data_IF_130479343217
#
_entry.id   IF_130479343217
#
_cell.length_a   1.000
_cell.length_b   1.000
_cell.length_c   1.000
_cell.angle_alpha   90.00
_cell.angle_beta   90.00
_cell.angle_gamma   90.00
#
_symmetry.space_group_name_H-M   'P 1'
#
loop_
_entity.id
_entity.type
_entity.pdbx_description
1 polymer ?
#
# COMPACT_ATOMS: atom_id res chain seq x y z
N UNK A 1 -14.77 23.91 -0.55
CA UNK A 1 -13.50 24.50 -0.29
C UNK A 1 -12.42 23.61 -0.19
N UNK A 2 -12.12 22.82 1.18
CA UNK A 2 -11.25 22.25 1.55
C UNK A 2 -10.74 20.65 0.96
N UNK A 3 -11.89 20.30 0.28
CA UNK A 3 -12.07 18.80 -0.56
C UNK A 3 -11.31 19.42 -2.16
N UNK A 4 -11.72 20.27 -2.81
CA UNK A 4 -11.21 20.97 -4.00
C UNK A 4 -9.65 21.16 -3.99
N UNK A 5 -9.45 21.90 -2.63
CA UNK A 5 -7.65 22.27 -3.42
C UNK A 5 -6.93 20.96 -2.23
N UNK A 6 -7.39 20.23 -1.76
CA UNK A 6 -6.77 18.62 -1.47
C UNK A 6 -6.50 18.25 -2.76
N UNK A 7 -7.44 17.93 -3.56
CA UNK A 7 -7.93 17.76 -4.87
C UNK A 7 -6.84 17.96 -6.07
N UNK A 8 -6.87 19.81 -5.47
CA UNK A 8 -5.61 20.16 -6.87
C UNK A 8 -4.41 19.75 -6.40
N UNK A 9 -3.87 20.13 -5.01
CA UNK A 9 -2.79 19.47 -4.75
C UNK A 9 -2.34 18.29 -5.09
N UNK A 10 -3.36 17.19 -4.70
CA UNK A 10 -2.78 15.72 -5.19
C UNK A 10 -2.47 15.35 -6.61
N UNK A 11 -2.91 16.42 -7.39
CA UNK A 11 -2.79 16.49 -8.99
C UNK A 11 -1.77 16.80 -9.25
N UNK A 12 -1.06 18.11 -8.38
CA UNK A 12 -0.41 18.94 -8.67
C UNK A 12 1.25 18.15 -8.20
N UNK A 13 1.43 17.48 -6.78
CA UNK A 13 1.94 16.51 -6.32
C UNK A 13 2.57 15.26 -7.13
N UNK A 14 1.15 14.56 -8.15
CA UNK A 14 1.45 13.38 -8.73
C UNK A 14 1.78 13.52 -10.11
N UNK A 15 1.84 14.95 -10.73
CA UNK A 15 2.51 15.60 -11.47
C UNK A 15 4.29 15.37 -11.46
N UNK A 16 4.54 16.45 -10.30
CA UNK A 16 5.77 15.97 -9.94
C UNK A 16 6.46 14.82 -10.16
N UNK A 17 5.93 14.09 -9.14
CA UNK A 17 6.31 12.43 -9.10
C UNK A 17 5.90 12.04 -10.32
N UNK A 18 5.10 12.14 -11.34
CA UNK A 18 5.28 11.79 -12.25
C UNK A 18 6.28 11.27 -13.68
N UNK A 19 7.03 12.86 -13.42
CA UNK A 19 8.57 13.30 -13.87
C UNK A 19 9.73 12.04 -13.39
N UNK A 20 9.61 12.08 -11.86
CA UNK A 20 10.90 11.60 -10.76
C UNK A 20 10.72 10.18 -10.93
N UNK A 21 12.13 9.80 -11.05
CA UNK A 21 12.40 7.75 -11.05
C UNK A 21 11.28 7.25 -9.73
N UNK A 22 10.90 5.90 -10.13
CA UNK A 22 10.40 5.76 -8.83
C UNK A 22 10.65 5.13 -7.71
N UNK A 23 12.25 5.07 -7.61
CA UNK A 23 12.81 4.89 -6.61
C UNK A 23 12.95 6.04 -5.96
N UNK A 24 13.22 7.34 -6.58
CA UNK A 24 13.44 8.45 -6.10
C UNK A 24 12.10 8.56 -4.66
N UNK A 25 10.57 8.36 -5.91
CA UNK A 25 9.24 9.05 -5.08
C UNK A 25 9.36 7.83 -4.09
N UNK A 26 9.96 6.47 -3.85
CA UNK A 26 9.51 5.55 -3.13
C UNK A 26 11.04 6.54 -1.50
N UNK A 27 11.84 6.62 -2.08
CA UNK A 27 12.71 7.25 -1.22
C UNK A 27 12.17 8.68 -0.40
N UNK A 28 11.69 9.36 -1.12
CA UNK A 28 10.68 10.60 -0.47
C UNK A 28 9.41 10.30 0.43
N UNK A 29 9.19 8.84 -0.09
CA UNK A 29 7.90 8.37 1.12
C UNK A 29 8.51 7.88 2.07
N UNK A 30 9.61 7.00 1.93
CA UNK A 30 10.51 6.40 3.13
C UNK A 30 10.98 7.19 4.07
N UNK A 31 11.44 8.32 3.69
CA UNK A 31 11.67 9.42 4.28
C UNK A 31 10.95 9.95 5.16
N UNK A 32 9.69 11.08 4.82
CA UNK A 32 8.54 11.58 5.54
C UNK A 32 8.08 10.81 6.48
N UNK A 33 7.46 8.94 6.06
CA UNK A 33 7.38 8.51 7.18
C UNK A 33 8.55 8.20 8.09
N UNK A 34 10.12 8.43 8.03
CA UNK A 34 10.67 8.31 8.74
C UNK A 34 10.59 10.03 9.94
N UNK A 35 9.87 11.28 9.20
CA UNK A 35 9.83 12.01 9.28
C UNK A 35 8.75 12.07 10.61
N UNK A 36 7.53 11.73 10.79
CA UNK A 36 6.37 11.46 11.00
C UNK A 36 6.56 10.43 11.95
N UNK A 37 7.43 9.09 12.09
CA UNK A 37 8.24 8.67 13.23
C UNK A 37 8.36 9.47 14.59
N UNK A 38 9.06 10.31 14.19
CA UNK A 38 10.12 11.45 15.24
C UNK A 38 8.60 12.16 15.64
N UNK A 39 7.93 12.86 14.88
CA UNK A 39 6.79 13.86 15.52
C UNK A 39 5.52 12.92 16.14
N UNK A 40 5.58 11.54 16.04
CA UNK A 40 4.29 11.17 16.28
C UNK A 40 4.00 10.59 17.74
N UNK A 41 5.38 10.70 18.50
CA UNK A 41 4.74 10.36 19.85
C UNK A 41 4.41 9.18 20.51
N UNK A 42 2.30 9.81 20.54
CA UNK A 42 1.92 8.80 21.03
C UNK A 42 1.44 7.77 20.03
N UNK A 43 1.46 8.12 19.31
CA UNK A 43 0.93 7.29 18.30
C UNK A 43 2.37 5.93 17.86
N UNK A 44 3.36 6.62 18.10
CA UNK A 44 4.65 5.56 17.60
C UNK A 44 5.01 4.65 18.74
N UNK A 45 4.72 5.21 19.95
CA UNK A 45 4.36 4.04 21.22
C UNK A 45 3.22 3.71 21.24
N UNK A 46 2.04 3.52 20.87
CA UNK A 46 1.28 2.17 20.12
C UNK A 46 0.98 1.76 19.17
N UNK A 47 2.62 2.16 18.11
CA UNK A 47 2.87 1.19 17.02
C UNK A 47 4.06 -0.05 18.10
N UNK A 48 4.64 0.56 18.51
CA UNK A 48 5.65 -0.12 19.20
C UNK A 48 5.05 -1.18 20.21
N UNK A 49 3.82 -0.78 21.04
CA UNK A 49 3.16 -2.06 22.17
C UNK A 49 2.19 -3.10 20.97
N UNK A 50 1.80 -2.36 19.77
CA UNK A 50 0.91 -3.30 19.39
C UNK A 50 2.24 -4.27 18.60
N UNK A 51 3.24 -3.92 18.01
CA UNK A 51 4.16 -4.97 17.85
C UNK A 51 5.34 -5.84 18.46
N UNK A 52 5.09 -5.22 19.94
CA UNK A 52 5.59 -5.97 20.84
C UNK A 52 4.52 -7.11 21.47
N UNK A 53 3.93 -7.01 21.54
CA UNK A 53 2.64 -8.00 22.04
C UNK A 53 2.10 -8.80 20.71
N UNK A 54 2.48 -8.77 19.28
CA UNK A 54 2.23 -9.35 17.76
C UNK A 54 3.59 -10.64 18.38
N UNK A 55 4.86 -10.02 18.30
CA UNK A 55 6.23 -10.57 18.84
C UNK A 55 5.74 -11.61 19.78
N UNK A 56 5.63 -10.94 20.86
CA UNK A 56 5.34 -12.26 22.25
C UNK A 56 4.34 -13.02 21.52
N UNK A 57 3.46 -12.76 20.73
CA UNK A 57 2.59 -14.06 20.72
C UNK A 57 2.78 -14.73 19.13
N UNK A 58 3.99 -14.43 18.94
CA UNK A 58 5.03 -15.49 17.80
C UNK A 58 5.20 -16.66 18.28
N UNK A 59 4.98 -17.26 17.41
CA UNK A 59 5.58 -19.02 17.94
C UNK A 59 6.41 -19.42 16.79
N UNK A 60 6.70 -18.47 15.91
CA UNK A 60 8.02 -18.74 14.69
C UNK A 60 9.66 -18.60 15.58
N UNK A 61 10.53 -19.78 15.71
CA UNK A 61 11.73 -19.44 15.74
C UNK A 61 12.43 -18.20 15.49
N UNK A 62 12.02 -17.91 14.33
CA UNK A 62 12.59 -16.28 14.05
C UNK A 62 12.21 -14.99 14.67
N UNK A 63 11.12 -15.39 15.13
CA UNK A 63 10.45 -13.98 16.03
C UNK A 63 10.07 -14.16 17.28
N UNK A 64 10.63 -15.67 18.32
CA UNK A 64 11.00 -15.26 19.63
C UNK A 64 12.16 -14.41 19.96
N UNK A 65 12.02 -14.25 21.46
CA UNK A 65 12.74 -12.92 22.28
C UNK A 65 13.29 -11.53 21.14
N UNK A 66 12.79 -11.39 20.56
CA UNK A 66 12.84 -9.60 19.52
C UNK A 66 13.40 -8.87 21.12
N UNK A 67 14.29 -7.95 21.18
CA UNK A 67 14.43 -7.68 21.67
C UNK A 67 13.70 -5.87 21.59
N UNK A 68 14.05 -5.09 22.75
CA UNK A 68 12.89 -3.83 22.84
C UNK A 68 13.39 -2.79 21.63
N UNK A 69 15.10 -3.15 21.37
CA UNK A 69 16.12 -2.34 19.99
C UNK A 69 15.12 -2.23 19.07
N UNK A 70 15.44 -3.99 18.53
CA UNK A 70 14.36 -4.61 17.15
C UNK A 70 13.20 -3.99 17.26
N UNK A 71 12.67 -3.97 18.27
CA UNK A 71 10.83 -3.47 18.45
C UNK A 71 11.08 -2.27 17.87
N UNK A 72 12.01 -1.27 18.32
CA UNK A 72 11.32 0.09 18.24
C UNK A 72 12.64 0.27 16.96
N UNK A 73 13.28 -0.34 16.32
CA UNK A 73 13.83 -0.65 14.51
C UNK A 73 12.68 -0.76 13.58
N UNK A 74 11.63 -2.22 14.00
CA UNK A 74 10.70 -2.48 13.21
C UNK A 74 9.55 -1.52 13.07
N UNK A 75 9.14 -0.97 14.97
CA UNK A 75 8.31 0.10 14.88
C UNK A 75 8.86 1.82 13.34
N UNK A 76 10.36 1.91 13.62
CA UNK A 76 10.60 2.88 12.71
C UNK A 76 10.33 2.43 10.89
N UNK A 77 11.03 1.15 10.81
CA UNK A 77 10.54 0.73 9.59
C UNK A 77 9.53 0.30 9.14
N UNK A 78 8.26 0.46 10.04
CA UNK A 78 6.91 0.60 9.74
C UNK A 78 6.62 1.56 9.06
N UNK A 79 6.49 2.73 10.09
CA UNK A 79 6.22 4.49 9.40
C UNK A 79 7.17 4.67 8.39
N UNK A 80 8.03 4.54 7.82
CA UNK A 80 8.90 4.51 6.76
C UNK A 80 8.29 3.72 5.15
N UNK A 81 7.69 2.29 5.76
CA UNK A 81 6.86 1.42 4.80
C UNK A 81 5.33 2.25 4.52
N UNK A 82 4.57 2.96 5.53
CA UNK A 82 3.60 3.24 5.14
C UNK A 82 3.90 4.56 4.42
N UNK A 83 4.96 5.44 4.99
CA UNK A 83 4.78 6.71 4.07
C UNK A 83 5.70 6.26 2.46
N UNK A 84 6.19 4.97 2.29
CA UNK A 84 6.02 4.30 0.89
C UNK A 84 4.59 3.93 0.46
N UNK A 85 4.12 3.54 1.13
CA UNK A 85 3.04 2.95 0.46
C UNK A 85 2.06 4.19 -0.15
N UNK A 86 1.80 5.41 0.81
CA UNK A 86 1.38 6.72 0.22
C UNK A 86 2.05 6.84 -1.00
N UNK A 87 3.54 7.44 -1.17
CA UNK A 87 3.99 7.65 -2.25
C UNK A 87 4.07 6.34 -3.63
N UNK A 88 2.98 5.49 -3.24
CA UNK A 88 3.16 4.41 -4.46
C UNK A 88 2.28 4.90 -4.53
N UNK A 89 0.66 5.31 -3.98
CA UNK A 89 -0.82 5.30 -4.29
C UNK A 89 -0.31 6.81 -5.15
N UNK A 90 0.32 7.99 -4.54
CA UNK A 90 0.84 8.86 -5.50
C UNK A 90 1.48 8.80 -6.73
N UNK A 91 2.52 7.51 -7.01
CA UNK A 91 2.73 7.47 -8.23
C UNK A 91 2.00 6.48 -8.92
N UNK A 92 0.78 6.20 -8.59
CA UNK A 92 -0.04 4.94 -9.23
C UNK A 92 -0.51 5.32 -10.70
N UNK A 93 -0.69 6.70 -10.98
CA UNK A 93 -0.37 7.13 -12.86
C UNK A 93 0.95 6.43 -13.02
N UNK A 94 1.60 5.93 -12.96
CA UNK A 94 3.28 5.28 -13.54
C UNK A 94 2.74 3.62 -13.51
N UNK A 95 1.73 2.89 -13.23
CA UNK A 95 1.24 1.87 -12.76
C UNK A 95 0.87 1.56 -14.47
N UNK A 96 1.60 0.70 -15.27
CA UNK A 96 1.48 0.22 -16.63
C UNK A 96 1.76 -1.43 -16.47
N UNK A 97 1.38 -2.25 -17.51
CA UNK A 97 1.98 -3.03 -17.39
C UNK A 97 3.64 -3.65 -17.67
N UNK A 98 3.73 -2.77 -17.98
CA UNK A 98 5.84 -3.17 -17.98
C UNK A 98 6.57 -2.53 -16.35
N UNK A 99 5.67 -1.92 -16.08
CA UNK A 99 5.91 -1.53 -14.28
C UNK A 99 5.71 -2.99 -13.79
N UNK A 100 4.47 -3.23 -13.93
CA UNK A 100 4.23 -4.92 -13.04
C UNK A 100 4.86 -5.75 -13.53
N UNK A 101 5.63 -6.06 -14.55
CA UNK A 101 6.74 -7.00 -15.08
C UNK A 101 7.91 -6.59 -14.32
N UNK A 102 8.31 -5.43 -14.15
CA UNK A 102 9.55 -5.09 -13.66
C UNK A 102 9.53 -5.00 -12.42
N UNK A 103 8.61 -5.09 -11.37
CA UNK A 103 9.05 -4.39 -10.37
C UNK A 103 7.55 -5.41 -9.52
N UNK A 104 7.01 -6.42 -9.87
CA UNK A 104 5.97 -7.49 -9.28
C UNK A 104 6.49 -8.87 -9.66
N UNK A 105 6.49 -9.51 -8.42
CA UNK A 105 6.79 -10.95 -8.92
C UNK A 105 5.44 -11.34 -7.75
N UNK A 106 4.79 -12.53 -8.06
CA UNK A 106 3.42 -13.34 -7.37
C UNK A 106 3.85 -14.83 -7.44
N UNK A 107 3.94 -14.84 -6.11
CA UNK A 107 4.23 -16.13 -5.67
C UNK A 107 3.02 -16.78 -5.50
N UNK A 108 3.17 -18.46 -5.74
CA UNK A 108 2.14 -19.37 -5.97
C UNK A 108 1.24 -18.43 -6.99
N UNK A 109 1.56 -18.04 -7.90
CA UNK A 109 0.01 -17.45 -9.01
C UNK A 109 -0.72 -19.03 -9.55
N UNK A 110 -0.11 -19.57 -10.46
CA UNK A 110 -0.97 -21.04 -10.18
C UNK A 110 -2.15 -21.27 -9.75
N UNK A 111 -2.10 -21.15 -8.62
CA UNK A 111 -3.54 -21.14 -6.93
C UNK A 111 -4.39 -19.95 -7.87
N UNK A 112 -4.06 -19.28 -8.19
CA UNK A 112 -5.05 -17.76 -8.29
C UNK A 112 -5.86 -18.33 -9.46
N UNK A 113 -4.67 -18.88 -10.75
CA UNK A 113 -5.63 -19.28 -11.94
C UNK A 113 -6.09 -20.43 -12.00
N UNK A 114 -5.51 -21.60 -11.40
CA UNK A 114 -6.68 -22.55 -10.76
C UNK A 114 -8.12 -22.37 -9.86
N UNK A 115 -7.89 -21.05 -9.28
CA UNK A 115 -9.12 -21.01 -8.59
C UNK A 115 -10.20 -20.30 -9.36
N UNK A 116 -9.23 -19.52 -10.42
CA UNK A 116 -10.37 -18.48 -11.16
C UNK A 116 -11.46 -19.62 -12.34
N UNK A 117 -10.75 -20.85 -12.03
CA UNK A 117 -11.44 -21.74 -13.10
C UNK A 117 -12.96 -22.42 -12.41
N UNK A 118 -13.17 -22.10 -11.40
CA UNK A 118 -14.30 -22.16 -10.29
C UNK A 118 -15.80 -21.47 -10.70
N UNK A 119 -16.75 -22.00 -11.08
CA UNK A 119 -17.99 -21.40 -11.64
C UNK A 119 -18.47 -20.24 -9.77
N UNK A 120 -17.88 -20.97 -9.07
CA UNK A 120 -18.61 -20.06 -7.52
C UNK A 120 -18.27 -18.96 -7.60
N UNK A 121 -16.97 -18.92 -8.54
CA UNK A 121 -16.08 -17.40 -8.05
C UNK A 121 -14.96 -17.80 -7.04
N UNK A 122 -14.03 -16.58 -6.62
CA UNK A 122 -13.13 -16.90 -5.82
C UNK A 122 -13.06 -15.67 -5.04
N UNK A 123 -12.42 -15.46 -3.35
CA UNK A 123 -12.78 -14.56 -2.61
C UNK A 123 -11.20 -14.41 -2.43
N UNK A 124 -10.38 -13.36 -2.73
CA UNK A 124 -9.39 -12.76 -1.94
C UNK A 124 -9.13 -12.37 -0.22
N UNK A 125 -8.50 -12.50 0.65
CA UNK A 125 -8.84 -12.24 1.86
C UNK A 125 -7.15 -11.86 1.93
N UNK A 126 -7.45 -9.93 2.13
CA UNK A 126 -5.78 -9.74 2.57
C UNK A 126 -6.08 -9.32 3.72
N UNK A 127 -4.57 -8.55 4.44
CA UNK A 127 -4.49 -7.55 5.31
C UNK A 127 -4.36 -6.22 4.94
N UNK A 128 -4.54 -5.18 5.64
CA UNK A 128 -3.49 -3.90 5.62
C UNK A 128 -2.20 -3.79 5.80
N UNK A 129 -1.49 -4.94 4.73
CA UNK A 129 0.02 -5.05 4.82
C UNK A 129 0.41 -4.47 3.36
N UNK A 130 1.43 -4.17 3.50
CA UNK A 130 2.50 -2.96 2.04
C UNK A 130 1.76 -2.39 1.41
N UNK A 131 1.69 -2.45 0.42
CA UNK A 131 0.77 -1.57 -0.71
C UNK A 131 -0.56 -2.66 -1.28
N UNK A 132 -1.50 -2.51 -1.09
CA UNK A 132 -2.88 -3.66 -0.95
C UNK A 132 -3.69 -2.61 -2.56
N UNK A 133 -3.18 -1.39 -2.68
CA UNK A 133 -3.56 -0.95 -3.96
C UNK A 133 -2.74 -1.27 -5.51
N UNK A 134 -1.28 -1.91 -5.22
CA UNK A 134 -0.40 -1.89 -6.02
C UNK A 134 -1.03 -3.91 -6.73
N UNK A 135 -0.98 -4.43 -4.88
CA UNK A 135 -2.01 -5.72 -5.39
C UNK A 135 -3.08 -6.34 -5.84
N UNK A 136 -3.71 -5.59 -5.84
CA UNK A 136 -5.40 -5.05 -6.17
C UNK A 136 -4.99 -4.88 -7.86
N UNK A 137 -4.41 -3.75 -8.37
CA UNK A 137 -4.36 -3.47 -9.86
C UNK A 137 -3.10 -4.44 -10.38
N UNK A 138 -2.60 -5.39 -9.55
CA UNK A 138 -1.92 -5.90 -10.31
C UNK A 138 -2.84 -7.21 -11.23
N UNK A 139 -3.50 -7.60 -10.14
CA UNK A 139 -4.91 -8.53 -11.01
C UNK A 139 -5.22 -8.14 -11.84
N UNK A 140 -5.93 -6.65 -12.18
CA UNK A 140 -6.55 -6.55 -13.42
C UNK A 140 -5.17 -6.32 -14.71
N UNK A 141 -4.56 -6.57 -14.46
CA UNK A 141 -2.82 -6.27 -15.25
C UNK A 141 -2.55 -7.66 -15.46
N UNK A 142 -2.72 -8.89 -15.00
CA UNK A 142 -2.97 -10.61 -15.04
C UNK A 142 -3.75 -10.92 -15.63
N UNK A 143 -4.97 -9.94 -15.86
CA UNK A 143 -5.98 -11.12 -16.30
C UNK A 143 -6.83 -11.20 -15.82
N UNK A 144 -7.20 -10.98 -14.50
CA UNK A 144 -8.07 -11.08 -13.13
C UNK A 144 -8.42 -9.77 -12.58
N UNK A 145 -9.67 -9.26 -13.27
CA UNK A 145 -10.16 -8.02 -12.65
C UNK A 145 -11.36 -8.84 -11.41
N UNK A 146 -11.10 -7.54 -10.35
CA UNK A 146 -11.92 -7.66 -9.05
C UNK A 146 -12.67 -6.82 -8.59
N UNK A 147 -13.24 -6.97 -7.76
CA UNK A 147 -14.26 -6.34 -6.92
C UNK A 147 -13.41 -6.11 -5.82
N UNK A 148 -13.75 -4.80 -5.65
CA UNK A 148 -13.11 -4.27 -4.00
C UNK A 148 -14.51 -3.85 -3.33
N UNK A 149 -14.44 -4.81 -1.92
CA UNK A 149 -15.19 -3.74 -1.11
C UNK A 149 -14.43 -2.37 -0.48
N UNK A 150 -15.21 -0.97 -0.53
CA UNK A 150 -14.54 0.11 -0.19
C UNK A 150 -15.48 0.98 0.47
N UNK A 151 -14.98 1.51 1.68
CA UNK A 151 -15.86 2.69 1.98
C UNK A 151 -15.54 3.80 1.13
N UNK A 152 -16.83 4.74 1.30
CA UNK A 152 -16.49 6.19 0.47
C UNK A 152 -15.53 7.06 1.15
N UNK A 153 -14.45 7.77 1.22
CA UNK A 153 -13.47 8.83 1.61
C UNK A 153 -14.45 9.73 1.78
N UNK A 154 -14.47 10.24 3.06
CA UNK A 154 -14.53 11.24 3.18
C UNK A 154 -15.00 12.98 1.92
N UNK A 155 -13.82 13.18 1.99
CA UNK A 155 -13.47 13.76 0.53
C UNK A 155 -13.93 13.17 -0.84
N UNK A 156 -14.68 14.00 -1.67
CA UNK A 156 -15.65 13.44 -2.51
C UNK A 156 -14.84 13.17 -3.95
N UNK A 157 -14.14 14.35 -4.02
CA UNK A 157 -13.49 14.37 -5.14
C UNK A 157 -11.94 13.86 -5.62
N UNK A 158 -11.53 13.54 -3.93
CA UNK A 158 -10.31 12.44 -3.90
C UNK A 158 -10.89 11.40 -4.13
N UNK A 159 -12.44 10.86 -3.48
CA UNK A 159 -12.88 9.61 -3.59
C UNK A 159 -13.15 9.38 -5.40
N UNK A 160 -13.43 10.36 -5.54
CA UNK A 160 -13.44 10.11 -7.14
C UNK A 160 -12.06 10.13 -8.09
N UNK A 161 -11.46 10.85 -7.46
CA UNK A 161 -9.95 10.41 -8.55
C UNK A 161 -9.20 9.09 -8.25
N UNK A 162 -9.38 8.70 -6.97
CA UNK A 162 -9.19 6.93 -6.72
C UNK A 162 -9.70 6.11 -7.52
N UNK A 163 -11.20 6.22 -7.40
CA UNK A 163 -11.83 5.32 -8.20
C UNK A 163 -11.76 5.22 -9.61
N UNK A 164 -11.45 6.70 -10.36
CA UNK A 164 -11.31 6.62 -11.34
C UNK A 164 -10.09 5.66 -11.92
N UNK A 165 -9.07 5.86 -10.89
CA UNK A 165 -7.67 5.18 -11.46
C UNK A 165 -7.46 3.77 -10.88
N UNK A 166 -8.61 2.88 -9.82
CA UNK A 166 -9.00 1.93 -10.03
C UNK A 166 -9.26 1.35 -11.36
N UNK A 167 -10.35 2.17 -11.29
CA UNK A 167 -11.26 1.54 -12.77
C UNK A 167 -10.80 1.40 -13.97
N UNK A 168 -9.75 2.50 -14.21
CA UNK A 168 -8.55 2.60 -15.37
C UNK A 168 -7.43 1.47 -15.37
N UNK A 169 -7.49 0.73 -14.50
CA UNK A 169 -6.99 -0.65 -13.90
C UNK A 169 -7.50 -2.01 -13.99
N UNK A 170 -8.90 -1.93 -14.47
CA UNK A 170 -9.73 -3.38 -14.04
C UNK A 170 -10.02 -3.17 -13.13
N UNK A 171 -10.14 -2.49 -12.33
CA UNK A 171 -10.58 -2.71 -10.81
C UNK A 171 -11.46 -1.98 -10.58
N UNK A 172 -12.92 -2.70 -9.99
CA UNK A 172 -14.30 -2.13 -10.06
C UNK A 172 -14.46 -2.81 -8.47
#
# INVERSE_FOLDING_TARGET
MLDLIASFLVRVINLVFYVLPIEVNLAIGRSLGGCIYLLSGKRSAITYSNLKAAYALSKSAENENKTPQEIKRITKSAYRNVGQTFAELISMTKVSSAYINKFVSIKNFERIQSAAKNPKGMILVSAHFGNWEISTITSGFKGFPMYILARDQKMKRLNELLNVLRESKGIK
#
